data_IF_524664737771
#
_entry.id   IF_524664737771
#
_cell.length_a   1.000
_cell.length_b   1.000
_cell.length_c   1.000
_cell.angle_alpha   90.00
_cell.angle_beta   90.00
_cell.angle_gamma   90.00
#
_symmetry.space_group_name_H-M   'P 1'
#
loop_
_entity.id
_entity.type
_entity.pdbx_description
1 polymer ?
#
# COMPACT_ATOMS: atom_id res chain seq x y z
N UNK A 1 12.58 4.33 -3.63
CA UNK A 1 11.62 3.98 -3.42
C UNK A 1 10.78 5.24 -2.46
N UNK A 2 9.96 5.82 -3.41
CA UNK A 2 8.97 6.68 -3.76
C UNK A 2 7.72 5.94 -3.98
N UNK A 3 6.82 6.13 -2.57
CA UNK A 3 5.20 5.65 -2.67
C UNK A 3 4.15 7.23 -2.09
N UNK A 4 3.06 7.16 -2.98
CA UNK A 4 2.52 8.39 -1.98
C UNK A 4 1.27 7.52 -1.48
N UNK A 5 0.36 7.95 -0.14
CA UNK A 5 -0.18 7.15 0.50
C UNK A 5 -1.90 8.47 0.32
N UNK A 6 -2.91 7.32 -0.43
CA UNK A 6 -3.83 7.74 -0.26
C UNK A 6 -4.88 7.13 0.71
N UNK A 7 -5.32 8.27 2.18
CA UNK A 7 -6.18 7.33 3.13
C UNK A 7 -7.97 7.60 2.50
N UNK A 8 -7.96 6.22 2.43
CA UNK A 8 -9.68 5.98 1.66
C UNK A 8 -9.93 5.34 2.22
N UNK A 9 -9.70 5.30 3.82
CA UNK A 9 -10.30 4.19 4.18
C UNK A 9 -11.87 5.31 5.28
N UNK A 10 -13.13 4.24 5.61
CA UNK A 10 -13.83 4.94 6.11
C UNK A 10 -14.29 4.38 7.67
N UNK A 11 -15.24 4.84 8.21
CA UNK A 11 -15.70 4.43 9.86
C UNK A 11 -15.64 2.31 10.10
N UNK A 12 -15.77 2.04 8.75
CA UNK A 12 -15.91 0.43 8.62
C UNK A 12 -14.58 -0.06 8.04
N UNK A 13 -13.89 1.08 7.56
CA UNK A 13 -12.38 0.05 7.63
C UNK A 13 -11.51 1.35 7.35
N UNK A 14 -11.01 1.79 8.78
CA UNK A 14 -10.06 2.93 9.29
C UNK A 14 -8.79 2.65 8.75
N UNK A 15 -8.34 1.77 8.32
CA UNK A 15 -7.07 1.31 7.94
C UNK A 15 -6.77 0.95 6.13
N UNK A 16 -7.81 1.47 5.40
CA UNK A 16 -7.87 0.88 3.90
C UNK A 16 -7.39 1.91 3.44
N UNK A 17 -6.34 1.93 2.43
CA UNK A 17 -5.29 2.67 1.94
C UNK A 17 -4.74 2.34 0.70
N UNK A 18 -4.88 3.65 -0.47
CA UNK A 18 -4.98 3.40 -1.75
C UNK A 18 -2.75 3.91 -1.52
N UNK A 19 -1.95 3.03 -2.36
CA UNK A 19 -0.39 3.51 -3.00
C UNK A 19 -0.76 3.58 -4.24
N UNK A 20 0.29 4.52 -4.14
CA UNK A 20 0.94 4.92 -5.68
C UNK A 20 2.55 4.68 -5.74
N UNK A 21 2.86 4.20 -6.15
CA UNK A 21 4.60 3.21 -6.36
C UNK A 21 4.79 3.63 -8.19
N UNK A 22 6.03 3.84 -7.87
CA UNK A 22 6.82 4.50 -8.90
C UNK A 22 6.35 2.75 -10.01
N UNK A 23 7.57 1.65 -9.05
CA UNK A 23 8.16 0.60 -9.75
C UNK A 23 7.41 -0.47 -9.08
N UNK A 24 7.32 -1.99 -9.55
CA UNK A 24 6.63 -2.95 -9.11
C UNK A 24 7.42 -3.20 -7.46
N UNK A 25 9.04 -2.96 -8.11
CA UNK A 25 10.28 -3.20 -7.11
C UNK A 25 9.98 -2.22 -5.50
N UNK A 26 8.75 -1.99 -5.91
CA UNK A 26 8.29 -0.73 -4.66
C UNK A 26 7.13 -1.11 -3.88
N UNK A 27 6.36 -2.63 -4.09
CA UNK A 27 5.07 -3.00 -3.96
C UNK A 27 5.72 -3.64 -2.69
N UNK A 28 6.79 -4.52 -2.67
CA UNK A 28 7.35 -5.33 -1.46
C UNK A 28 8.29 -4.62 -0.29
N UNK A 29 8.04 -3.06 -0.34
CA UNK A 29 8.13 -2.20 0.58
C UNK A 29 6.26 -1.74 1.44
N UNK A 30 5.42 -2.12 0.64
CA UNK A 30 4.56 -1.74 1.47
C UNK A 30 4.12 -2.60 2.19
N UNK A 31 2.71 -1.83 2.99
CA UNK A 31 2.20 -2.03 4.49
C UNK A 31 1.36 -3.69 4.23
N UNK A 32 0.82 -4.15 4.94
CA UNK A 32 0.36 -5.68 4.83
C UNK A 32 -0.62 -5.37 6.25
N UNK A 33 -1.63 -6.34 6.33
CA UNK A 33 -2.33 -6.30 7.44
C UNK A 33 -1.73 -7.07 8.83
N UNK A 34 -0.62 -7.89 8.47
CA UNK A 34 0.72 -8.32 9.37
C UNK A 34 1.87 -7.24 9.93
N UNK A 35 2.41 -6.67 8.82
CA UNK A 35 3.52 -6.23 8.32
C UNK A 35 3.44 -4.54 8.32
N UNK A 36 4.57 -3.89 8.99
CA UNK A 36 4.41 -2.49 8.53
C UNK A 36 5.29 -2.30 7.19
N UNK A 37 5.10 -1.17 6.97
CA UNK A 37 5.12 -0.51 5.66
C UNK A 37 7.07 -0.36 6.35
N UNK A 38 7.50 0.10 4.35
CA UNK A 38 9.48 0.49 5.13
C UNK A 38 9.50 1.71 4.98
N UNK A 39 10.05 2.23 5.62
CA UNK A 39 9.95 3.89 5.90
C UNK A 39 10.64 4.33 4.76
N UNK A 40 10.16 5.03 3.64
CA UNK A 40 11.33 5.86 2.93
C UNK A 40 11.05 7.22 3.15
N UNK A 41 12.13 8.19 2.71
CA UNK A 41 12.30 9.58 3.05
C UNK A 41 11.32 10.70 2.55
N UNK A 42 10.43 9.75 1.98
CA UNK A 42 9.39 10.82 1.25
C UNK A 42 7.49 10.25 2.18
N UNK A 43 7.62 9.77 3.26
CA UNK A 43 6.42 9.29 4.11
C UNK A 43 6.70 9.39 5.53
N UNK A 44 5.80 10.19 5.91
CA UNK A 44 5.40 10.06 7.09
C UNK A 44 5.34 9.16 8.15
N UNK A 45 6.37 8.91 9.37
CA UNK A 45 6.45 7.39 10.01
C UNK A 45 5.35 6.72 10.08
N UNK A 46 4.50 8.29 10.76
CA UNK A 46 2.71 7.78 11.20
C UNK A 46 1.88 7.04 9.82
N UNK A 47 2.01 7.13 8.73
CA UNK A 47 1.58 6.74 7.40
C UNK A 47 1.98 5.15 7.50
N UNK A 48 3.31 4.23 7.16
CA UNK A 48 3.63 3.40 7.34
C UNK A 48 3.08 2.47 8.36
N UNK A 49 1.99 2.55 9.28
CA UNK A 49 1.13 1.46 9.78
C UNK A 49 0.74 0.54 9.24
N UNK A 50 0.42 -0.38 9.99
CA UNK A 50 -0.39 -1.56 9.06
C UNK A 50 -1.70 -0.98 7.84
N UNK A 51 -2.07 -2.04 7.24
CA UNK A 51 -3.24 -1.30 6.21
C UNK A 51 -3.96 -2.77 6.03
N UNK A 52 -5.41 -2.70 5.57
CA UNK A 52 -6.44 -3.01 5.79
C UNK A 52 -6.48 -4.30 4.70
N UNK A 53 -6.60 -5.70 4.63
CA UNK A 53 -6.97 -6.21 3.00
C UNK A 53 -8.02 -5.34 2.43
N UNK A 54 -7.69 -5.41 0.86
CA UNK A 54 -8.60 -4.49 0.50
C UNK A 54 -7.80 -3.37 -0.17
N UNK A 55 -7.03 -3.10 0.45
CA UNK A 55 -6.22 -1.63 0.21
C UNK A 55 -5.53 -2.38 -1.66
N UNK A 56 -5.61 -1.05 -1.94
CA UNK A 56 -5.06 -0.91 -3.32
C UNK A 56 -3.98 -0.61 -3.52
N UNK A 57 -2.84 -0.80 -4.91
CA UNK A 57 -1.77 0.03 -5.22
C UNK A 57 -1.60 -0.18 -6.52
N UNK A 58 -1.60 1.18 -7.00
CA UNK A 58 -1.16 1.44 -8.72
C UNK A 58 0.16 1.69 -8.73
N UNK A 59 0.71 0.88 -9.97
CA UNK A 59 1.97 1.11 -10.45
C UNK A 59 2.32 1.92 -11.19
N UNK A 60 2.82 2.80 -11.51
CA UNK A 60 3.00 4.31 -12.37
C UNK A 60 3.90 3.60 -13.67
N UNK A 61 4.55 3.10 -14.16
CA UNK A 61 5.38 2.83 -14.59
C UNK A 61 5.20 1.62 -15.67
N UNK A 62 4.23 0.88 -15.14
CA UNK A 62 3.38 -0.41 -15.38
C UNK A 62 2.38 -0.17 -16.33
N UNK A 63 1.82 0.87 -15.50
CA UNK A 63 -0.42 0.64 -15.10
C UNK A 63 -0.83 0.39 -14.68
N UNK A 64 -0.25 -0.96 -13.83
CA UNK A 64 -0.70 -2.22 -12.88
C UNK A 64 -1.50 -1.79 -11.90
N UNK A 65 -2.51 -2.32 -11.80
CA UNK A 65 -3.52 -2.27 -10.17
C UNK A 65 -2.84 -4.28 -9.20
N UNK A 66 -2.57 -3.23 -8.14
CA UNK A 66 -2.20 -4.22 -6.92
C UNK A 66 -3.17 -4.91 -6.27
N UNK A 67 -3.98 -5.06 -5.50
CA UNK A 67 -4.79 -5.27 -4.35
C UNK A 67 -4.22 -6.40 -3.16
N UNK A 68 -4.32 -6.20 -1.75
CA UNK A 68 -3.95 -6.56 -0.98
C UNK A 68 -4.93 -7.89 -0.73
N UNK A 69 -4.87 -9.12 -1.15
CA UNK A 69 -5.43 -9.85 -0.52
C UNK A 69 -5.40 -10.87 0.80
N UNK A 70 -6.69 -11.50 0.81
CA UNK A 70 -6.81 -12.35 2.39
C UNK A 70 -5.39 -12.89 3.18
N UNK A 71 -4.64 -13.09 1.88
CA UNK A 71 -3.58 -14.10 2.30
C UNK A 71 -2.13 -12.89 2.72
N UNK A 72 -2.67 -11.89 2.60
CA UNK A 72 -1.64 -10.54 2.77
C UNK A 72 -0.49 -10.49 2.08
N UNK A 73 -1.10 -10.81 1.15
CA UNK A 73 0.08 -10.60 -0.17
C UNK A 73 -0.49 -9.55 -1.52
N UNK A 74 0.16 -8.78 -1.91
CA UNK A 74 -0.20 -7.80 -3.09
C UNK A 74 -0.32 -8.75 -4.45
N UNK A 75 -1.48 -8.74 -4.61
CA UNK A 75 -1.49 -9.38 -5.94
C UNK A 75 -2.28 -8.44 -7.12
N UNK A 76 -1.66 -8.76 -8.57
CA UNK A 76 -2.04 -8.07 -9.68
C UNK A 76 -3.55 -7.95 -10.11
N UNK A 77 -4.39 -7.16 -10.54
CA UNK A 77 -5.98 -7.29 -10.48
C UNK A 77 -6.08 -7.36 -12.17
#
# INVERSE_FOLDING_TARGET
MAYWINDVGNRNRPDLKEFYCDSEKDITGLPTSKKKGVVTSATDESQIGKCSIGSSCFVIDKCKLYILNSEDIWKEV
#
